data_IF_499239141462
#
_entry.id   IF_499239141462
#
_cell.length_a   1.000
_cell.length_b   1.000
_cell.length_c   1.000
_cell.angle_alpha   90.00
_cell.angle_beta   90.00
_cell.angle_gamma   90.00
#
_symmetry.space_group_name_H-M   'P 1'
#
loop_
_entity.id
_entity.type
_entity.pdbx_description
1 polymer ?
#
# COMPACT_ATOMS: atom_id res chain seq x y z
N UNK A 1 -27.79 -17.82 9.94
CA UNK A 1 -26.30 -16.48 9.89
C UNK A 1 -25.69 -17.09 8.60
N UNK A 2 -25.57 -15.64 7.84
CA UNK A 2 -24.98 -15.70 6.47
C UNK A 2 -23.81 -15.23 6.82
N UNK A 3 -23.10 -15.81 5.69
CA UNK A 3 -21.94 -15.40 5.52
C UNK A 3 -21.74 -14.90 4.13
N UNK A 4 -20.99 -13.23 3.95
CA UNK A 4 -20.63 -12.51 2.87
C UNK A 4 -19.71 -13.72 1.64
N UNK A 5 -20.18 -14.22 -0.01
CA UNK A 5 -19.83 -14.85 -0.90
C UNK A 5 -18.74 -13.87 -1.17
N UNK A 6 -19.23 -12.83 -1.81
CA UNK A 6 -18.00 -11.65 -2.68
C UNK A 6 -18.84 -10.20 -2.89
N UNK A 7 -18.11 -9.29 -2.40
CA UNK A 7 -18.18 -8.01 -2.88
C UNK A 7 -17.07 -7.51 -4.39
N UNK A 8 -17.75 -6.55 -4.75
CA UNK A 8 -16.94 -5.77 -5.66
C UNK A 8 -17.76 -4.09 -5.36
N UNK A 9 -16.63 -3.30 -6.06
CA UNK A 9 -16.62 -1.83 -5.96
C UNK A 9 -16.96 -1.29 -7.84
N UNK A 10 -18.05 -0.97 -7.66
CA UNK A 10 -18.11 0.07 -9.42
C UNK A 10 -18.51 -1.04 -10.13
N UNK A 11 -18.72 -2.57 -9.83
CA UNK A 11 -19.00 -3.31 -10.95
C UNK A 11 -19.75 -4.52 -10.27
N UNK A 12 -20.77 -5.23 -10.81
CA UNK A 12 -21.39 -6.13 -10.23
C UNK A 12 -20.51 -7.19 -9.44
N UNK A 13 -20.62 -7.89 -7.98
CA UNK A 13 -20.48 -9.06 -7.59
C UNK A 13 -20.11 -10.14 -8.57
N UNK A 14 -19.69 -11.09 -8.58
CA UNK A 14 -18.91 -12.16 -9.28
C UNK A 14 -20.30 -13.21 -8.24
N UNK A 15 -20.87 -13.88 -9.47
CA UNK A 15 -22.29 -14.84 -8.77
C UNK A 15 -21.78 -16.23 -8.51
N UNK A 16 -21.64 -16.82 -7.50
CA UNK A 16 -21.33 -18.52 -7.90
C UNK A 16 -22.31 -19.35 -8.81
N UNK A 17 -22.91 -19.06 -9.78
CA UNK A 17 -23.63 -19.97 -10.41
C UNK A 17 -24.98 -20.46 -9.92
N UNK A 18 -24.91 -19.38 -8.81
CA UNK A 18 -26.26 -20.77 -7.80
C UNK A 18 -27.53 -20.37 -8.56
N UNK A 19 -28.03 -19.29 -9.74
CA UNK A 19 -29.31 -18.94 -10.19
C UNK A 19 -29.17 -19.76 -11.34
N UNK A 20 -28.30 -20.04 -12.41
CA UNK A 20 -27.99 -21.40 -12.98
C UNK A 20 -28.56 -22.82 -12.63
N UNK A 21 -27.86 -23.04 -11.61
CA UNK A 21 -28.52 -24.65 -10.75
C UNK A 21 -29.53 -24.70 -10.05
N UNK A 22 -29.95 -23.71 -10.00
CA UNK A 22 -31.20 -23.95 -9.57
C UNK A 22 -32.46 -23.82 -10.96
N UNK A 23 -32.28 -23.32 -11.57
CA UNK A 23 -32.73 -22.86 -12.80
C UNK A 23 -32.72 -24.62 -13.85
N UNK A 24 -31.72 -25.19 -13.44
CA UNK A 24 -31.31 -26.96 -14.11
C UNK A 24 -31.85 -27.70 -13.38
N UNK A 25 -32.63 -27.34 -11.91
CA UNK A 25 -33.31 -28.42 -11.18
C UNK A 25 -34.82 -27.75 -11.22
N UNK A 26 -35.88 -29.12 -12.32
CA UNK A 26 -37.14 -28.83 -12.36
C UNK A 26 -38.17 -28.37 -11.16
N UNK A 27 -37.58 -28.17 -10.37
CA UNK A 27 -38.95 -27.54 -8.99
C UNK A 27 -38.42 -26.35 -8.94
N UNK A 28 -39.46 -25.69 -9.59
CA UNK A 28 -40.03 -24.18 -9.55
C UNK A 28 -40.21 -23.60 -8.31
N UNK A 29 -40.33 -23.88 -7.15
CA UNK A 29 -40.65 -23.70 -5.78
C UNK A 29 -39.92 -23.96 -4.51
N UNK A 30 -38.24 -23.57 -5.00
CA UNK A 30 -37.68 -22.98 -3.38
C UNK A 30 -37.23 -21.85 -3.68
N UNK A 31 -38.40 -21.12 -2.82
CA UNK A 31 -37.48 -19.63 -2.63
C UNK A 31 -36.42 -19.48 -1.91
N UNK A 32 -35.51 -18.78 -3.00
CA UNK A 32 -34.23 -18.47 -2.47
C UNK A 32 -34.15 -17.83 -0.97
N UNK A 33 -34.25 -18.72 -0.08
CA UNK A 33 -34.13 -18.37 1.25
C UNK A 33 -32.70 -17.99 1.93
N UNK A 34 -31.62 -18.39 1.02
CA UNK A 34 -30.39 -18.46 2.23
C UNK A 34 -29.61 -17.14 1.63
N UNK A 35 -29.87 -16.86 0.03
CA UNK A 35 -28.88 -16.05 -0.31
C UNK A 35 -29.94 -14.60 -0.80
N UNK A 36 -29.08 -13.92 -0.18
CA UNK A 36 -29.65 -12.38 -0.92
C UNK A 36 -28.64 -11.59 -1.56
N UNK A 37 -29.38 -10.61 -2.67
CA UNK A 37 -27.91 -9.73 -3.23
C UNK A 37 -28.29 -8.89 -2.52
N UNK A 38 -27.17 -7.76 -2.26
CA UNK A 38 -27.22 -6.48 -1.42
C UNK A 38 -26.54 -5.51 -2.32
N UNK A 39 -27.27 -4.26 -2.54
CA UNK A 39 -26.47 -3.63 -3.61
C UNK A 39 -26.59 -2.08 -3.06
N UNK A 40 -25.75 -0.94 -2.48
CA UNK A 40 -25.50 0.01 -2.08
C UNK A 40 -25.17 1.36 -2.74
N UNK A 41 -25.60 2.14 -2.81
CA UNK A 41 -25.05 3.43 -4.04
C UNK A 41 -24.86 4.98 -3.08
N UNK A 42 -23.57 5.35 -2.86
CA UNK A 42 -23.42 6.43 -2.34
C UNK A 42 -22.94 7.07 -3.38
N UNK A 43 -23.47 8.51 -2.68
CA UNK A 43 -23.58 9.71 -3.69
C UNK A 43 -22.03 10.21 -3.59
N UNK A 44 -21.31 10.39 -4.34
CA UNK A 44 -20.19 10.89 -4.25
C UNK A 44 -20.03 12.45 -3.55
N UNK A 45 -18.86 12.93 -2.84
CA UNK A 45 -19.20 14.18 -2.28
C UNK A 45 -18.09 15.47 -3.46
N UNK A 46 -18.84 16.25 -3.64
CA UNK A 46 -18.38 17.31 -4.67
C UNK A 46 -17.24 18.01 -4.36
N UNK A 47 -18.10 18.39 -3.02
CA UNK A 47 -16.54 19.48 -2.13
C UNK A 47 -15.76 17.88 -1.15
N UNK A 48 -14.82 18.31 -1.31
CA UNK A 48 -13.80 17.23 -0.52
C UNK A 48 -14.01 17.88 1.69
N UNK A 49 -14.77 17.95 2.09
CA UNK A 49 -14.64 18.38 3.52
C UNK A 49 -13.68 17.79 4.64
N UNK A 50 -12.22 18.26 4.62
CA UNK A 50 -11.21 17.80 5.06
C UNK A 50 -11.49 18.64 6.55
N UNK A 51 -11.95 16.96 6.92
CA UNK A 51 -11.90 16.85 8.23
C UNK A 51 -10.33 16.17 9.08
N UNK A 52 -9.28 17.30 8.86
CA UNK A 52 -8.11 16.81 8.96
C UNK A 52 -7.76 17.74 10.55
N UNK A 53 -8.96 18.39 10.46
CA UNK A 53 -9.27 19.38 12.10
C UNK A 53 -9.73 18.30 13.06
N UNK A 54 -10.69 17.36 12.82
CA UNK A 54 -11.72 16.01 13.81
C UNK A 54 -10.46 15.23 14.08
N UNK A 55 -9.17 15.48 14.24
CA UNK A 55 -8.23 14.17 15.01
C UNK A 55 -8.36 14.36 16.50
N UNK A 56 -8.85 13.18 16.68
CA UNK A 56 -9.22 12.69 17.96
C UNK A 56 -8.27 12.86 19.77
N UNK A 57 -8.69 13.08 20.53
CA UNK A 57 -7.07 13.23 21.64
C UNK A 57 -6.43 11.91 21.50
N UNK A 58 -6.92 10.68 20.94
CA UNK A 58 -5.98 9.66 21.06
C UNK A 58 -5.21 9.70 20.02
N UNK A 59 -5.82 10.35 18.59
CA UNK A 59 -4.88 10.55 17.74
C UNK A 59 -3.34 11.57 17.51
N UNK A 60 -3.83 12.49 18.29
CA UNK A 60 -2.69 13.18 18.54
C UNK A 60 -1.89 12.64 19.55
N UNK A 61 -2.22 12.15 20.85
CA UNK A 61 -0.75 11.71 21.83
C UNK A 61 -0.54 10.47 21.06
N UNK A 62 -0.66 9.54 19.62
CA UNK A 62 0.05 9.00 19.19
C UNK A 62 0.80 9.65 17.77
N UNK A 63 0.65 10.48 17.71
CA UNK A 63 1.63 11.36 16.40
C UNK A 63 2.41 12.09 17.35
N UNK A 64 2.24 12.53 18.60
CA UNK A 64 3.39 12.74 19.51
C UNK A 64 4.32 11.94 19.83
N UNK A 65 3.55 10.61 20.43
CA UNK A 65 4.62 9.67 20.71
C UNK A 65 5.23 9.11 19.63
N UNK A 66 4.91 8.77 18.33
CA UNK A 66 5.46 8.73 17.14
C UNK A 66 6.80 9.94 16.93
N UNK A 67 5.92 11.77 17.02
CA UNK A 67 7.46 12.09 16.33
C UNK A 67 7.97 12.34 17.32
N UNK A 68 8.06 12.11 18.69
CA UNK A 68 9.20 11.83 19.48
C UNK A 68 9.98 11.18 19.51
N UNK A 69 9.52 10.03 19.70
CA UNK A 69 10.29 8.31 19.20
C UNK A 69 11.32 8.20 17.90
N UNK A 70 10.69 9.21 16.41
CA UNK A 70 11.50 9.12 15.32
C UNK A 70 12.19 10.35 15.54
N UNK A 71 12.08 11.40 16.25
CA UNK A 71 13.18 12.06 16.10
C UNK A 71 14.05 11.92 17.45
N UNK A 72 14.34 11.14 18.29
CA UNK A 72 15.09 10.18 18.88
C UNK A 72 15.99 9.16 18.82
N UNK A 73 15.86 8.79 17.22
CA UNK A 73 16.24 7.05 16.27
C UNK A 73 17.33 7.91 16.00
N UNK A 74 17.80 9.01 15.47
CA UNK A 74 18.99 9.63 14.65
C UNK A 74 19.53 10.51 15.43
N UNK A 75 21.28 10.40 15.30
CA UNK A 75 22.29 11.03 15.78
C UNK A 75 22.35 12.10 14.60
N UNK A 76 21.92 13.64 14.83
CA UNK A 76 22.59 14.65 14.23
C UNK A 76 23.76 14.61 13.79
N UNK A 77 24.79 14.61 12.52
CA UNK A 77 26.19 14.21 11.97
C UNK A 77 25.97 16.14 11.65
N UNK A 78 26.94 16.66 12.41
CA UNK A 78 27.67 18.01 12.04
C UNK A 78 28.24 18.35 10.34
N UNK A 79 28.89 17.20 10.58
CA UNK A 79 29.17 17.16 8.78
C UNK A 79 29.47 15.98 7.95
N UNK A 80 28.98 15.66 6.43
CA UNK A 80 28.69 14.61 6.16
C UNK A 80 29.91 13.64 5.70
N UNK A 81 29.97 12.47 6.13
CA UNK A 81 30.86 11.85 6.36
C UNK A 81 31.70 11.21 4.89
N UNK A 82 32.85 11.72 4.58
CA UNK A 82 33.74 11.45 3.25
C UNK A 82 33.52 10.11 2.64
N UNK A 83 33.14 9.85 1.84
CA UNK A 83 33.61 8.50 1.19
C UNK A 83 34.46 7.89 1.28
N UNK A 84 35.14 6.87 1.44
CA UNK A 84 36.78 5.99 1.15
C UNK A 84 37.77 7.04 1.97
N UNK A 85 37.51 8.04 2.92
CA UNK A 85 37.96 8.74 3.86
C UNK A 85 39.87 7.70 4.49
N UNK A 86 39.40 6.73 4.65
CA UNK A 86 40.16 5.81 5.08
C UNK A 86 40.76 4.83 4.38
N UNK A 87 40.33 4.96 3.04
CA UNK A 87 40.67 4.26 1.51
C UNK A 87 40.82 4.63 0.38
N UNK A 88 42.19 5.69 1.07
CA UNK A 88 43.07 6.15 -0.36
C UNK A 88 42.72 4.84 -1.39
N UNK A 89 42.90 5.72 -2.96
CA UNK A 89 43.32 4.83 -3.77
C UNK A 89 44.82 4.49 -3.85
N UNK A 90 44.76 2.94 -4.33
CA UNK A 90 45.96 2.61 -4.50
C UNK A 90 47.08 3.48 -5.35
N UNK A 91 48.13 3.63 -4.60
CA UNK A 91 49.41 4.65 -5.49
C UNK A 91 49.85 3.55 -6.60
N UNK A 92 49.64 4.40 -7.85
CA UNK A 92 49.42 3.93 -8.67
C UNK A 92 51.09 4.04 -9.12
N UNK A 93 51.17 2.76 -9.62
CA UNK A 93 53.27 1.95 -9.71
C UNK A 93 53.28 2.54 -11.87
N UNK A 94 52.45 2.30 -12.02
CA UNK A 94 52.39 2.26 -13.38
C UNK A 94 50.88 2.41 -14.04
N UNK A 95 50.87 3.57 -14.97
CA UNK A 95 49.36 3.64 -15.34
C UNK A 95 49.11 2.69 -17.17
N UNK A 96 48.20 1.55 -16.40
CA UNK A 96 48.34 0.33 -17.01
C UNK A 96 47.30 1.06 -18.23
N UNK A 97 46.16 1.81 -17.96
CA UNK A 97 45.73 2.48 -19.12
C UNK A 97 45.90 2.81 -20.19
N UNK A 98 47.22 3.96 -19.84
CA UNK A 98 48.51 4.39 -20.62
C UNK A 98 48.81 3.19 -21.75
N UNK A 99 50.02 2.54 -20.56
CA UNK A 99 50.52 1.45 -20.89
C UNK A 99 49.34 0.11 -22.00
N UNK A 100 48.27 -0.06 -22.30
CA UNK A 100 47.27 -1.04 -22.67
C UNK A 100 46.56 -0.21 -23.40
N UNK A 101 46.59 1.08 -23.44
CA UNK A 101 45.93 1.82 -24.41
C UNK A 101 43.86 1.65 -24.05
N UNK A 102 43.85 1.51 -23.12
CA UNK A 102 42.59 0.92 -22.46
C UNK A 102 42.08 2.32 -22.09
N UNK A 103 40.91 2.54 -22.17
CA UNK A 103 39.89 3.81 -21.84
C UNK A 103 38.60 3.96 -21.15
N UNK A 104 38.63 4.16 -19.97
CA UNK A 104 36.87 3.94 -19.87
C UNK A 104 36.32 4.99 -20.25
N UNK A 105 35.46 4.71 -21.25
CA UNK A 105 34.32 5.10 -21.51
C UNK A 105 32.96 5.64 -21.03
#
# INVERSE_FOLDING_TARGET
MGRVMDISLFVDAEECGMEVAMAAMEDKVMENHCCDDESFTFTGQDDLKLSLYDLEIEHQDFLVAFTYSYLNLFVPVDKLPVPNEKYPPPLLVKDITVLDQVFLI
#
